data_IF_729770649610
#
_entry.id   IF_729770649610
#
_cell.length_a   1.000
_cell.length_b   1.000
_cell.length_c   1.000
_cell.angle_alpha   90.00
_cell.angle_beta   90.00
_cell.angle_gamma   90.00
#
_symmetry.space_group_name_H-M   'P 1'
#
loop_
_entity.id
_entity.type
_entity.pdbx_description
1 polymer ?
#
# COMPACT_ATOMS: atom_id res chain seq x y z
N UNK A 1 2.98 21.47 -1.12
CA UNK A 1 2.39 19.87 -1.59
C UNK A 1 2.39 19.85 -0.05
N UNK A 2 1.60 19.87 0.67
CA UNK A 2 1.24 19.49 1.76
C UNK A 2 -0.09 18.17 1.83
N UNK A 3 -0.12 17.16 3.46
CA UNK A 3 -1.21 16.79 3.54
C UNK A 3 -2.07 17.25 5.26
N UNK A 4 -3.12 17.13 5.16
CA UNK A 4 -3.78 16.90 6.40
C UNK A 4 -3.08 15.92 7.18
N UNK A 5 -3.13 16.30 8.56
CA UNK A 5 -2.56 14.82 9.76
C UNK A 5 -3.86 13.90 9.86
N UNK A 6 -3.81 12.97 10.47
CA UNK A 6 -4.69 12.19 11.14
C UNK A 6 -5.37 12.77 12.46
N UNK A 7 -6.54 12.48 12.46
CA UNK A 7 -6.96 13.12 13.88
C UNK A 7 -6.34 13.42 15.37
N UNK A 8 -5.79 11.87 15.16
CA UNK A 8 -4.53 11.41 16.04
C UNK A 8 -3.34 12.19 16.55
N UNK A 9 -2.44 12.30 15.38
CA UNK A 9 -1.43 13.10 14.89
C UNK A 9 -2.01 14.24 15.20
N UNK A 10 -2.99 15.06 14.68
CA UNK A 10 -3.33 16.22 15.56
C UNK A 10 -3.49 16.95 16.33
N UNK A 11 -3.96 15.66 17.21
CA UNK A 11 -4.53 16.39 18.53
C UNK A 11 -2.60 16.21 19.17
N UNK A 12 -2.02 15.36 19.00
CA UNK A 12 -0.41 15.16 19.03
C UNK A 12 0.35 15.94 19.32
N UNK A 13 0.12 17.12 18.04
CA UNK A 13 1.34 17.84 17.49
C UNK A 13 0.74 19.25 17.87
N UNK A 14 -0.85 19.44 17.64
CA UNK A 14 -1.46 20.87 17.63
C UNK A 14 -1.39 21.19 15.90
N UNK A 15 -1.27 20.29 14.95
CA UNK A 15 -0.63 20.89 13.74
C UNK A 15 -2.17 20.43 13.26
N UNK A 16 -2.48 20.97 11.93
CA UNK A 16 -3.56 20.56 11.14
C UNK A 16 -2.92 20.01 9.75
N UNK A 17 -1.69 20.18 9.04
CA UNK A 17 -1.37 19.90 7.94
C UNK A 17 0.48 20.18 7.96
N UNK A 18 1.06 18.94 7.27
CA UNK A 18 2.59 18.83 7.34
C UNK A 18 2.29 18.87 5.77
N UNK A 19 3.89 19.32 5.24
CA UNK A 19 4.65 18.57 3.79
C UNK A 19 5.03 17.38 3.99
N UNK A 20 4.64 17.08 2.79
CA UNK A 20 4.37 15.44 2.50
C UNK A 20 6.64 15.52 2.63
N UNK A 21 6.65 14.23 2.96
CA UNK A 21 8.32 13.98 2.79
C UNK A 21 8.26 12.23 2.05
N UNK A 22 9.39 12.14 1.71
CA UNK A 22 9.52 10.47 1.16
C UNK A 22 9.39 9.70 2.67
N UNK A 23 9.03 8.30 2.59
CA UNK A 23 8.97 7.49 3.36
C UNK A 23 7.71 7.66 3.92
N UNK A 24 6.74 8.54 4.28
CA UNK A 24 5.61 8.98 5.19
C UNK A 24 4.72 8.27 4.61
N UNK A 25 3.93 7.49 5.47
CA UNK A 25 2.28 6.69 5.23
C UNK A 25 1.53 7.54 4.74
N UNK A 26 0.25 7.42 3.55
CA UNK A 26 -0.31 8.70 3.83
C UNK A 26 -1.67 7.34 3.45
N UNK A 27 -2.68 7.81 3.43
CA UNK A 27 -4.03 7.31 3.00
C UNK A 27 -4.77 8.51 1.92
N UNK A 28 -5.24 8.10 0.63
CA UNK A 28 -5.58 8.31 -0.40
C UNK A 28 -6.95 8.65 0.35
N UNK A 29 -7.86 10.16 0.15
CA UNK A 29 -9.24 10.09 0.57
C UNK A 29 -10.25 10.86 -0.74
N UNK A 30 -9.48 10.95 -1.49
CA UNK A 30 -10.37 11.11 -2.78
C UNK A 30 -10.57 10.86 -3.69
N UNK A 31 -11.41 10.16 -4.54
CA UNK A 31 -11.34 9.65 -5.96
C UNK A 31 -11.15 7.83 -5.63
N UNK A 32 -11.34 7.08 -7.04
CA UNK A 32 -11.72 5.39 -6.52
C UNK A 32 -10.55 5.38 -6.13
N UNK A 33 -9.55 5.35 -6.06
CA UNK A 33 -8.68 4.44 -4.90
C UNK A 33 -8.87 5.37 -3.59
N UNK A 34 -9.78 5.67 -3.27
CA UNK A 34 -9.85 6.85 -1.50
C UNK A 34 -9.99 5.87 -0.60
N UNK A 35 -9.35 5.12 -0.46
CA UNK A 35 -8.95 4.08 0.83
C UNK A 35 -7.89 3.36 1.04
N UNK A 36 -6.92 3.54 -0.41
CA UNK A 36 -5.61 2.73 -0.15
C UNK A 36 -4.68 3.56 0.68
N UNK A 37 -4.12 3.03 1.37
CA UNK A 37 -2.73 3.59 2.21
C UNK A 37 -1.42 2.85 1.62
N UNK A 38 -0.57 3.44 1.40
CA UNK A 38 0.41 3.88 0.54
C UNK A 38 1.25 4.62 1.41
N UNK A 39 2.77 4.02 1.03
CA UNK A 39 4.10 4.77 1.64
C UNK A 39 4.31 5.60 0.25
N UNK A 40 4.74 7.27 0.50
CA UNK A 40 5.89 8.18 -0.51
C UNK A 40 7.20 7.40 -0.81
N UNK A 41 7.21 7.02 -1.89
CA UNK A 41 8.42 6.62 -2.53
C UNK A 41 8.87 8.05 -3.40
N UNK A 42 8.02 8.46 -4.08
CA UNK A 42 9.13 9.71 -5.03
C UNK A 42 8.05 11.13 -4.82
N UNK A 43 8.45 12.72 -4.77
CA UNK A 43 8.24 13.78 -5.16
C UNK A 43 8.73 14.59 -5.86
N UNK A 44 7.45 14.41 -6.73
CA UNK A 44 7.82 15.61 -7.71
C UNK A 44 7.60 16.65 -8.09
N UNK A 45 8.47 17.44 -7.15
CA UNK A 45 8.09 18.98 -7.24
C UNK A 45 7.94 19.98 -7.92
N UNK A 46 8.36 19.75 -9.26
CA UNK A 46 8.03 20.46 -10.72
C UNK A 46 6.57 20.30 -11.36
N UNK A 47 6.15 19.01 -11.03
CA UNK A 47 4.54 18.28 -11.12
C UNK A 47 3.87 18.30 -10.56
N UNK A 48 3.96 18.59 -9.15
CA UNK A 48 2.78 18.98 -8.00
C UNK A 48 2.60 17.17 -7.89
N UNK A 49 3.09 16.35 -7.74
CA UNK A 49 2.83 14.88 -8.08
C UNK A 49 3.89 14.22 -7.34
N UNK A 50 2.61 13.05 -6.35
CA UNK A 50 3.52 12.42 -5.43
C UNK A 50 3.15 11.05 -5.76
N UNK A 51 4.72 9.62 -6.27
CA UNK A 51 4.36 8.18 -6.31
C UNK A 51 3.66 7.52 -4.72
N UNK A 52 2.79 7.26 -5.03
CA UNK A 52 2.63 5.91 -3.74
C UNK A 52 2.74 4.52 -4.11
N UNK A 53 3.68 3.91 -3.24
CA UNK A 53 3.85 2.39 -3.53
C UNK A 53 2.69 1.77 -2.45
N UNK A 54 2.07 0.96 -3.23
CA UNK A 54 0.97 0.53 -2.19
C UNK A 54 1.56 -0.44 -1.43
N UNK A 55 0.72 -0.48 0.12
CA UNK A 55 1.41 -1.64 0.98
C UNK A 55 0.26 -2.37 1.00
N UNK A 56 0.08 -3.59 -0.17
CA UNK A 56 -0.71 -4.70 -0.16
C UNK A 56 -0.11 -5.65 0.86
N UNK A 57 -0.97 -5.33 2.26
CA UNK A 57 -0.41 -6.97 2.89
C UNK A 57 -0.95 -8.16 2.00
N UNK A 58 -1.27 -8.62 1.18
CA UNK A 58 -1.03 -9.55 0.24
C UNK A 58 0.38 -9.93 -0.35
N UNK A 59 0.87 -10.03 0.73
CA UNK A 59 2.46 -10.95 0.51
C UNK A 59 2.23 -11.39 1.61
N UNK A 60 1.40 -12.96 1.97
CA UNK A 60 1.70 -14.00 3.22
C UNK A 60 0.57 -14.96 2.59
N UNK A 61 0.00 -14.59 1.20
CA UNK A 61 -0.65 -16.28 0.90
C UNK A 61 -1.50 -16.11 0.02
N UNK A 62 -0.72 -16.27 -1.17
CA UNK A 62 -0.95 -16.52 -2.54
C UNK A 62 0.41 -16.83 -3.43
N UNK A 63 1.60 -17.05 -2.45
CA UNK A 63 2.73 -17.63 -3.49
C UNK A 63 2.85 -19.08 -2.44
N UNK A 64 1.63 -19.73 -2.46
CA UNK A 64 2.11 -21.17 -2.14
C UNK A 64 1.20 -22.09 -3.52
N UNK A 65 1.27 -21.72 -4.11
CA UNK A 65 0.42 -22.39 -5.32
C UNK A 65 2.14 -22.56 -6.33
N UNK A 66 3.03 -23.18 -5.77
CA UNK A 66 4.37 -23.46 -6.52
C UNK A 66 3.39 -24.87 -6.80
N UNK A 67 3.76 -24.80 -8.12
CA UNK A 67 3.14 -26.49 -9.35
C UNK A 67 3.67 -27.94 -7.94
N UNK A 68 3.13 -28.56 -7.96
CA UNK A 68 3.42 -29.85 -7.70
C UNK A 68 2.46 -30.28 -8.89
N UNK A 69 3.23 -30.51 -9.68
CA UNK A 69 3.74 -31.89 -10.69
C UNK A 69 2.74 -32.96 -10.76
N UNK A 70 2.24 -32.92 -12.20
CA UNK A 70 1.36 -33.77 -12.97
C UNK A 70 0.57 -34.85 -12.12
N UNK A 71 -0.51 -34.58 -12.82
CA UNK A 71 -1.37 -35.83 -12.49
C UNK A 71 -0.70 -37.08 -13.20
N UNK A 72 -0.32 -37.60 -13.60
CA UNK A 72 0.01 -39.16 -14.30
C UNK A 72 0.77 -40.49 -13.32
N UNK A 73 -0.69 -41.11 -12.60
CA UNK A 73 -0.19 -42.43 -12.98
C UNK A 73 -0.84 -43.47 -12.34
N UNK A 74 -1.86 -44.57 -13.21
CA UNK A 74 -2.88 -45.22 -12.33
C UNK A 74 -2.24 -46.07 -11.80
N UNK A 75 -3.44 -46.96 -11.25
CA UNK A 75 -3.16 -48.23 -10.59
C UNK A 75 -3.26 -48.69 -9.16
N UNK A 76 -3.91 -49.22 -8.10
CA UNK A 76 -5.25 -50.10 -8.17
C UNK A 76 -5.68 -50.52 -6.98
N UNK A 77 -7.42 -51.03 -6.62
CA UNK A 77 -7.49 -51.38 -5.69
C UNK A 77 -7.50 -52.52 -5.12
N UNK A 78 -7.59 -52.79 -4.22
CA UNK A 78 -7.67 -54.27 -2.85
C UNK A 78 -8.12 -53.94 -1.92
#
# INVERSE_FOLDING_TARGET
MSCPLSKELTQKYSIRSTPIRKDDEVRVVRGHKGQQIGKVVQIYRKKYTSTLKQCSARRLMAQLSRRAFTPARWLSPG
#
